data_IF_830748669973
#
_entry.id   IF_830748669973
#
_cell.length_a   1.000
_cell.length_b   1.000
_cell.length_c   1.000
_cell.angle_alpha   90.00
_cell.angle_beta   90.00
_cell.angle_gamma   90.00
#
_symmetry.space_group_name_H-M   'P 1'
#
loop_
_entity.id
_entity.type
_entity.pdbx_description
1 polymer ?
#
# COMPACT_ATOMS: atom_id res chain seq x y z
N UNK A 1 11.06 6.66 2.54
CA UNK A 1 12.38 6.48 1.34
C UNK A 1 13.35 5.21 2.06
N UNK A 2 13.80 5.38 3.19
CA UNK A 2 15.01 3.88 2.86
C UNK A 2 14.51 2.96 3.81
N UNK A 3 13.03 2.50 4.58
CA UNK A 3 12.98 1.45 4.28
C UNK A 3 11.95 0.95 2.56
N UNK A 4 12.03 1.66 1.84
CA UNK A 4 11.08 1.31 0.65
C UNK A 4 12.33 1.02 -0.01
N UNK A 5 13.28 1.90 -0.21
CA UNK A 5 14.83 1.62 -0.99
C UNK A 5 15.59 0.30 -0.38
N UNK A 6 15.67 -0.19 0.99
CA UNK A 6 16.39 -1.00 1.40
C UNK A 6 15.95 -2.08 1.80
N UNK A 7 14.46 -2.10 2.43
CA UNK A 7 13.59 -3.14 2.97
C UNK A 7 13.83 -3.43 4.51
N UNK A 8 13.22 -3.84 5.37
CA UNK A 8 13.25 -3.66 6.49
C UNK A 8 14.85 -4.04 6.89
N UNK A 9 15.01 -5.36 6.70
CA UNK A 9 16.25 -6.27 7.11
C UNK A 9 17.56 -5.59 6.70
N UNK A 10 17.78 -4.72 5.68
CA UNK A 10 19.21 -3.95 5.44
C UNK A 10 19.08 -2.62 6.17
N UNK A 11 17.87 -1.95 6.20
CA UNK A 11 17.95 -0.65 6.94
C UNK A 11 18.39 -0.53 8.48
N UNK A 12 19.58 -0.86 8.82
CA UNK A 12 20.19 -0.56 10.13
C UNK A 12 19.70 0.46 10.87
N UNK A 13 19.23 0.54 12.15
CA UNK A 13 18.55 1.68 12.86
C UNK A 13 19.87 2.84 12.17
N UNK A 14 21.45 2.64 12.47
CA UNK A 14 22.09 3.38 12.41
C UNK A 14 22.06 4.30 11.14
N UNK A 15 22.33 3.25 9.84
CA UNK A 15 21.76 4.23 8.84
C UNK A 15 20.39 5.07 8.40
N UNK A 16 19.48 4.52 8.63
CA UNK A 16 18.27 5.10 9.13
C UNK A 16 18.76 6.63 9.72
N UNK A 17 19.49 6.59 11.43
CA UNK A 17 19.52 7.82 11.61
C UNK A 17 20.37 8.83 11.12
N UNK A 18 21.59 8.37 10.21
CA UNK A 18 22.31 9.27 9.51
C UNK A 18 21.37 9.70 8.14
N UNK A 19 20.67 8.39 7.57
CA UNK A 19 19.93 9.46 6.46
C UNK A 19 19.21 10.68 7.05
N UNK A 20 18.26 10.33 8.32
CA UNK A 20 17.46 11.54 8.85
C UNK A 20 18.51 12.44 8.98
N UNK A 21 19.38 12.56 9.24
CA UNK A 21 20.31 13.72 9.91
C UNK A 21 20.71 13.61 11.47
N UNK A 22 20.28 13.07 12.16
CA UNK A 22 20.06 12.39 13.55
C UNK A 22 20.84 12.01 14.33
N UNK A 23 20.95 11.71 15.85
CA UNK A 23 21.97 10.95 16.52
C UNK A 23 21.34 9.38 16.38
N UNK A 24 22.87 8.90 16.43
CA UNK A 24 22.28 6.97 16.07
C UNK A 24 21.49 6.59 16.98
N UNK A 25 21.61 7.34 18.17
CA UNK A 25 20.20 6.73 19.23
C UNK A 25 18.94 7.24 19.21
N UNK A 26 19.39 8.30 18.47
CA UNK A 26 17.57 8.34 18.21
C UNK A 26 16.63 7.58 17.63
N UNK A 27 16.39 6.70 17.44
CA UNK A 27 15.51 5.76 16.82
C UNK A 27 15.08 4.53 18.50
N UNK A 28 16.01 4.73 19.03
CA UNK A 28 15.70 3.89 20.20
C UNK A 28 15.55 4.81 21.29
N UNK A 29 15.71 6.02 21.34
CA UNK A 29 15.48 6.82 22.32
C UNK A 29 13.97 7.80 22.08
N UNK A 30 13.60 7.61 20.96
CA UNK A 30 12.01 8.42 20.82
C UNK A 30 11.37 7.17 20.37
N UNK A 31 11.76 5.92 19.77
CA UNK A 31 10.33 4.86 19.04
C UNK A 31 11.01 3.46 19.89
N UNK A 32 11.64 3.39 20.94
CA UNK A 32 12.32 1.84 21.62
C UNK A 32 12.84 0.83 20.94
N UNK A 33 12.65 1.12 19.47
CA UNK A 33 13.32 -0.14 18.06
C UNK A 33 12.72 0.01 17.04
N UNK A 34 13.72 -0.43 16.09
CA UNK A 34 13.82 -0.25 14.71
C UNK A 34 12.04 -0.43 14.11
N UNK A 35 11.48 -1.68 15.07
CA UNK A 35 10.29 -2.45 14.40
C UNK A 35 9.10 -1.71 14.86
N UNK A 36 9.07 -0.54 15.97
CA UNK A 36 8.26 0.60 16.48
C UNK A 36 8.07 1.74 15.50
N UNK A 37 9.74 2.13 15.02
CA UNK A 37 9.97 3.39 14.18
C UNK A 37 9.40 3.02 12.77
N UNK A 38 9.46 1.72 12.29
CA UNK A 38 9.04 1.44 11.03
C UNK A 38 7.46 1.31 11.31
N UNK A 39 6.62 0.98 12.34
CA UNK A 39 5.00 1.04 12.40
C UNK A 39 5.12 2.34 12.79
N UNK A 40 5.38 3.38 12.93
CA UNK A 40 5.19 4.71 13.44
C UNK A 40 5.39 5.43 11.35
N UNK A 41 6.39 5.17 10.84
CA UNK A 41 6.42 5.37 9.21
C UNK A 41 5.00 4.92 8.62
N UNK A 42 5.13 3.63 8.47
CA UNK A 42 3.42 3.00 8.33
C UNK A 42 2.33 4.02 8.22
N UNK A 43 2.24 4.38 9.42
CA UNK A 43 1.29 4.79 10.20
C UNK A 43 1.23 6.12 10.05
N UNK A 44 2.09 6.94 9.57
CA UNK A 44 2.21 7.99 8.94
C UNK A 44 1.84 8.58 7.62
N UNK A 45 2.71 7.38 6.71
CA UNK A 45 2.35 7.24 5.34
C UNK A 45 1.04 6.89 4.89
N UNK A 46 0.73 5.60 5.81
CA UNK A 46 -0.95 5.48 5.20
C UNK A 46 -2.14 6.37 6.13
N UNK A 47 -1.85 6.95 7.18
CA UNK A 47 -3.16 7.38 8.24
C UNK A 47 -4.04 8.35 7.42
N UNK A 48 -2.86 9.58 6.61
CA UNK A 48 -3.93 10.45 6.00
C UNK A 48 -4.87 9.87 4.37
N UNK A 49 -3.87 8.78 4.04
CA UNK A 49 -4.62 8.17 2.61
C UNK A 49 -5.79 7.36 2.82
N UNK A 50 -6.04 6.40 3.98
CA UNK A 50 -6.93 5.57 4.72
C UNK A 50 -8.08 6.50 5.15
N UNK A 51 -7.31 7.56 5.59
CA UNK A 51 -8.30 8.66 6.47
C UNK A 51 -9.64 9.02 4.70
N UNK A 52 -8.83 9.41 3.96
CA UNK A 52 -9.93 9.70 3.05
C UNK A 52 -10.51 8.49 2.21
N UNK A 53 -10.41 7.48 2.46
CA UNK A 53 -11.12 6.17 1.61
C UNK A 53 -12.63 6.63 1.58
N UNK A 54 -13.15 6.34 0.70
CA UNK A 54 -14.76 6.51 0.70
C UNK A 54 -15.01 5.66 1.70
N UNK A 55 -15.87 5.81 2.35
CA UNK A 55 -16.71 5.66 3.60
C UNK A 55 -17.80 4.34 2.76
N UNK A 56 -18.35 3.73 3.12
CA UNK A 56 -19.55 3.11 2.38
C UNK A 56 -20.67 3.97 2.48
N UNK A 57 -21.31 4.39 1.08
CA UNK A 57 -22.46 4.64 0.89
C UNK A 57 -23.33 3.73 0.60
N UNK A 58 -24.27 3.58 1.37
CA UNK A 58 -25.22 2.58 1.48
C UNK A 58 -26.41 2.59 0.57
N UNK A 59 -26.00 4.13 -0.04
CA UNK A 59 -27.49 4.99 -1.04
C UNK A 59 -26.37 4.08 -2.93
N UNK A 60 -25.28 3.53 -2.64
CA UNK A 60 -24.94 3.69 -3.72
C UNK A 60 -24.83 1.86 -3.91
N UNK A 61 -25.10 1.67 -5.21
CA UNK A 61 -25.10 0.01 -5.76
C UNK A 61 -23.83 -0.34 -5.34
N UNK A 62 -24.04 -1.99 -4.98
CA UNK A 62 -22.87 -2.76 -4.55
C UNK A 62 -21.18 -2.60 -5.97
N UNK A 63 -21.81 -3.00 -6.92
CA UNK A 63 -21.14 -2.82 -8.36
C UNK A 63 -20.11 -1.70 -7.88
N UNK A 64 -20.54 -0.03 -8.17
CA UNK A 64 -20.48 0.61 -8.39
C UNK A 64 -19.25 1.31 -6.91
N UNK A 65 -19.92 0.50 -5.93
CA UNK A 65 -19.38 0.57 -4.83
C UNK A 65 -17.89 -0.27 -4.64
N UNK A 66 -18.17 -0.97 -5.43
CA UNK A 66 -16.96 -1.88 -5.53
C UNK A 66 -15.35 -1.23 -6.25
N UNK A 67 -16.14 -0.59 -7.68
CA UNK A 67 -15.51 0.08 -8.71
C UNK A 67 -14.93 1.43 -8.09
N UNK A 68 -15.86 2.27 -7.01
CA UNK A 68 -15.40 3.24 -6.34
C UNK A 68 -13.75 2.94 -5.60
N UNK A 69 -13.56 1.61 -4.81
CA UNK A 69 -13.46 1.23 -3.62
C UNK A 69 -11.70 0.96 -4.46
N UNK A 70 -11.85 -0.02 -5.52
CA UNK A 70 -10.58 -0.24 -6.62
C UNK A 70 -10.35 0.86 -7.22
N UNK A 71 -10.80 1.98 -7.57
CA UNK A 71 -10.42 2.84 -8.32
C UNK A 71 -9.76 3.59 -7.14
N UNK A 72 -10.12 4.09 -6.10
CA UNK A 72 -9.16 5.20 -5.33
C UNK A 72 -8.44 4.09 -4.73
N UNK A 73 -8.01 2.93 -4.68
CA UNK A 73 -6.96 2.39 -4.00
C UNK A 73 -6.09 2.11 -5.10
N UNK A 74 -6.11 2.12 -6.48
CA UNK A 74 -5.14 2.12 -7.52
C UNK A 74 -4.49 3.86 -7.81
N UNK A 75 -5.41 4.90 -7.87
CA UNK A 75 -5.24 6.53 -7.21
C UNK A 75 -3.98 6.33 -6.13
N UNK A 76 -4.38 6.23 -5.06
CA UNK A 76 -3.42 6.16 -3.65
C UNK A 76 -2.01 5.31 -4.07
N UNK A 77 -2.39 4.19 -4.56
CA UNK A 77 -1.05 3.24 -5.45
C UNK A 77 -0.15 4.21 -5.89
N UNK A 78 -0.68 5.10 -7.27
CA UNK A 78 0.11 5.91 -8.01
C UNK A 78 0.65 7.07 -7.27
N UNK A 79 0.04 7.42 -6.22
CA UNK A 79 0.57 8.57 -5.86
C UNK A 79 1.38 8.39 -4.34
N UNK A 80 1.50 7.46 -4.27
CA UNK A 80 2.76 6.86 -3.39
C UNK A 80 3.26 5.58 -3.47
N UNK A 81 4.05 5.67 -4.66
CA UNK A 81 5.15 4.35 -5.16
C UNK A 81 5.80 3.88 -3.89
N UNK A 82 6.26 5.08 -2.92
CA UNK A 82 7.46 4.29 -2.14
C UNK A 82 6.49 3.62 -0.82
N UNK A 83 5.21 3.69 -0.99
CA UNK A 83 4.42 3.10 0.03
C UNK A 83 3.67 2.06 -0.68
N UNK A 84 3.62 1.46 -1.73
CA UNK A 84 3.94 0.48 -2.48
C UNK A 84 4.66 -0.31 -3.18
N UNK A 85 5.85 0.08 -2.71
CA UNK A 85 7.03 -0.84 -2.76
C UNK A 85 6.95 -1.46 -1.19
N UNK A 86 7.07 -0.65 -0.28
CA UNK A 86 7.13 -1.66 0.92
C UNK A 86 5.74 -2.26 1.43
N UNK A 87 5.32 -2.30 0.70
CA UNK A 87 3.78 -2.94 0.72
C UNK A 87 4.36 -4.27 0.10
N UNK A 88 4.69 -4.47 -0.66
CA UNK A 88 5.00 -5.49 -2.35
C UNK A 88 6.32 -5.99 -1.43
N UNK A 89 7.33 -5.36 -0.55
CA UNK A 89 8.34 -5.96 -0.04
C UNK A 89 7.64 -7.20 0.98
N UNK A 90 6.83 -6.39 2.02
CA UNK A 90 6.46 -7.42 2.68
C UNK A 90 5.19 -8.20 2.82
N UNK A 91 4.23 -8.34 1.44
CA UNK A 91 3.47 -9.10 0.93
C UNK A 91 4.06 -10.90 0.57
N UNK A 92 5.42 -10.56 0.69
CA UNK A 92 6.27 -11.92 -0.14
C UNK A 92 6.91 -12.53 1.12
N UNK A 93 6.21 -12.33 2.20
CA UNK A 93 7.53 -12.83 3.74
C UNK A 93 6.40 -12.41 4.85
N UNK A 94 6.55 -13.83 5.33
CA UNK A 94 6.15 -14.21 6.74
C UNK A 94 6.76 -13.56 7.89
N UNK A 95 5.93 -12.33 7.97
CA UNK A 95 6.50 -11.56 9.19
C UNK A 95 5.71 -10.81 10.34
N UNK A 96 6.25 -10.80 11.07
CA UNK A 96 5.02 -10.26 12.12
C UNK A 96 4.88 -8.01 11.58
N UNK A 97 5.48 -7.93 10.56
CA UNK A 97 5.24 -6.54 9.44
C UNK A 97 3.73 -6.73 8.59
N UNK A 98 4.22 -8.20 8.16
CA UNK A 98 3.01 -8.50 7.38
C UNK A 98 1.60 -8.51 8.41
N UNK A 99 2.01 -9.03 9.24
CA UNK A 99 0.85 -9.88 10.64
C UNK A 99 0.30 -7.88 11.24
N UNK A 100 1.12 -7.23 11.31
CA UNK A 100 0.80 -5.54 11.41
C UNK A 100 0.12 -4.97 10.42
N UNK A 101 0.60 -5.45 8.97
CA UNK A 101 -0.39 -4.24 7.89
C UNK A 101 -1.68 -5.51 7.50
N UNK A 102 -1.80 -6.46 7.89
CA UNK A 102 -3.06 -7.45 7.59
C UNK A 102 -3.58 -6.52 9.11
N UNK A 103 -3.42 -6.74 9.84
CA UNK A 103 -4.33 -6.24 10.88
C UNK A 103 -5.27 -5.18 10.91
N UNK A 104 -4.23 -4.24 10.82
CA UNK A 104 -4.26 -2.66 10.82
C UNK A 104 -5.12 -2.01 9.43
N UNK A 105 -4.70 -2.86 8.63
CA UNK A 105 -5.01 -2.04 6.80
C UNK A 105 -5.73 -3.11 6.17
N UNK A 106 -5.13 -4.26 5.27
CA UNK A 106 -6.11 -5.28 4.67
C UNK A 106 -6.58 -5.37 4.72
N UNK A 107 -7.10 -6.40 6.56
CA UNK A 107 -8.57 -6.94 6.76
C UNK A 107 -9.09 -6.37 6.50
N UNK A 108 -8.92 -5.53 7.35
CA UNK A 108 -10.29 -3.70 7.33
C UNK A 108 -10.97 -3.55 5.92
N UNK A 109 -10.26 -3.79 4.89
CA UNK A 109 -10.68 -3.02 3.68
C UNK A 109 -11.50 -4.56 2.74
N UNK A 110 -10.35 -5.42 3.08
CA UNK A 110 -10.80 -6.75 2.19
C UNK A 110 -12.35 -6.79 3.05
N UNK A 111 -12.71 -6.92 4.10
CA UNK A 111 -13.74 -7.26 5.04
C UNK A 111 -15.05 -6.73 4.15
N UNK A 112 -14.53 -5.03 3.92
CA UNK A 112 -15.26 -4.31 3.45
C UNK A 112 -15.68 -4.54 1.64
N UNK A 113 -14.83 -4.88 1.03
CA UNK A 113 -15.18 -5.49 0.19
C UNK A 113 -15.49 -7.05 -0.28
N UNK A 114 -15.27 -7.92 0.63
CA UNK A 114 -16.22 -8.87 0.17
C UNK A 114 -17.76 -9.04 0.68
N UNK A 115 -18.16 -8.29 1.84
CA UNK A 115 -18.73 -7.91 2.11
C UNK A 115 -19.61 -7.14 0.50
N UNK A 116 -19.28 -6.45 -0.32
CA UNK A 116 -19.67 -6.14 -1.67
C UNK A 116 -20.09 -7.11 -2.55
N UNK A 117 -18.56 -7.95 -2.40
CA UNK A 117 -18.71 -9.19 -3.35
C UNK A 117 -19.72 -10.34 -2.99
N UNK A 118 -19.74 -10.48 -1.81
CA UNK A 118 -21.07 -11.72 -1.36
C UNK A 118 -22.52 -11.29 -1.90
N UNK A 119 -22.99 -10.04 -1.84
CA UNK A 119 -24.01 -9.51 -1.94
C UNK A 119 -24.56 -9.40 -3.98
N UNK A 120 -23.27 -9.01 -4.46
CA UNK A 120 -23.36 -9.06 -5.33
C UNK A 120 -23.31 -10.77 -6.23
N UNK A 121 -22.49 -11.45 -5.60
CA UNK A 121 -22.74 -12.73 -5.78
C UNK A 121 -24.09 -13.23 -5.60
N UNK A 122 -24.80 -13.06 -4.72
CA UNK A 122 -25.98 -13.32 -4.10
C UNK A 122 -27.25 -12.87 -4.71
N UNK A 123 -27.14 -11.63 -5.50
CA UNK A 123 -27.86 -10.71 -6.77
C UNK A 123 -27.24 -11.63 -7.66
N UNK A 124 -26.51 -12.32 -8.17
CA UNK A 124 -26.54 -13.30 -9.87
C UNK A 124 -25.88 -12.19 -10.49
N UNK A 125 -25.49 -10.92 -10.08
CA UNK A 125 -24.30 -9.96 -10.56
C UNK A 125 -22.94 -10.45 -10.68
N UNK A 126 -22.62 -11.05 -10.25
CA UNK A 126 -21.10 -11.64 -9.75
C UNK A 126 -20.98 -13.25 -10.10
N UNK A 127 -19.90 -13.97 -10.26
CA UNK A 127 -19.29 -15.20 -10.37
C UNK A 127 -18.98 -15.27 -8.52
N UNK A 128 -19.20 -16.80 -8.09
CA UNK A 128 -18.27 -16.38 -7.06
C UNK A 128 -16.88 -16.56 -7.33
N UNK A 129 -15.98 -16.01 -6.50
CA UNK A 129 -14.70 -16.43 -6.22
C UNK A 129 -14.09 -16.28 -5.29
N UNK A 130 -13.17 -17.00 -5.30
CA UNK A 130 -12.36 -17.36 -3.58
C UNK A 130 -12.12 -15.69 -3.38
N UNK A 131 -11.85 -15.31 -1.86
CA UNK A 131 -11.08 -13.68 -1.70
C UNK A 131 -9.81 -13.96 -1.71
N UNK A 132 -8.79 -14.79 -1.70
CA UNK A 132 -7.71 -14.72 -1.73
C UNK A 132 -7.60 -14.55 -3.73
N UNK A 133 -8.00 -15.29 -4.28
CA UNK A 133 -7.97 -15.35 -5.91
C UNK A 133 -8.39 -13.92 -6.49
N UNK A 134 -9.31 -13.14 -5.71
CA UNK A 134 -9.78 -12.06 -5.71
C UNK A 134 -8.73 -10.83 -5.14
N UNK A 135 -7.93 -10.60 -4.62
CA UNK A 135 -7.28 -10.15 -3.88
C UNK A 135 -5.81 -9.98 -4.52
N UNK A 136 -5.69 -11.20 -4.85
CA UNK A 136 -4.83 -11.05 -5.92
C UNK A 136 -4.52 -10.95 -7.44
N UNK A 137 -6.03 -10.60 -7.55
CA UNK A 137 -6.56 -10.38 -8.66
C UNK A 137 -6.28 -8.66 -8.85
N UNK A 138 -6.12 -7.87 -7.78
CA UNK A 138 -6.50 -6.41 -7.64
C UNK A 138 -5.65 -5.55 -6.77
N UNK A 139 -4.75 -6.54 -6.18
CA UNK A 139 -3.55 -5.73 -5.31
C UNK A 139 -2.29 -5.86 -5.92
N UNK A 140 -1.54 -7.11 -6.46
CA UNK A 140 -0.05 -7.22 -7.33
C UNK A 140 0.01 -6.51 -8.33
N UNK A 141 -0.91 -6.54 -9.12
CA UNK A 141 -1.15 -5.11 -10.73
C UNK A 141 -0.52 -4.16 -9.72
N UNK A 142 -0.38 -3.09 -8.88
CA UNK A 142 0.58 -1.82 -7.96
C UNK A 142 1.82 -2.52 -8.20
N UNK A 143 2.24 -3.98 -8.13
CA UNK A 143 3.45 -4.32 -8.28
C UNK A 143 4.29 -4.01 -9.84
N UNK A 144 3.42 -3.94 -10.83
CA UNK A 144 3.24 -2.94 -12.22
C UNK A 144 3.40 -1.92 -12.04
N UNK A 145 2.74 -0.99 -11.36
CA UNK A 145 2.55 0.79 -11.05
C UNK A 145 4.18 1.21 -10.37
N UNK A 146 4.73 0.25 -9.80
CA UNK A 146 6.00 1.23 -9.13
C UNK A 146 6.74 0.88 -9.65
N UNK A 147 7.95 1.73 -10.28
CA UNK A 147 8.97 1.72 -11.14
C UNK A 147 9.73 0.75 -10.48
N UNK A 148 9.26 -0.68 -11.14
CA UNK A 148 10.31 -1.60 -11.16
C UNK A 148 10.67 -2.29 -12.40
N UNK A 149 12.28 -2.23 -12.75
CA UNK A 149 12.77 -3.08 -13.90
C UNK A 149 11.97 -3.83 -15.09
N UNK A 150 10.94 -4.08 -14.62
CA UNK A 150 9.88 -5.06 -15.44
C UNK A 150 9.24 -4.26 -16.74
N UNK A 151 8.82 -3.06 -15.07
CA UNK A 151 7.89 -2.38 -15.82
C UNK A 151 8.29 -1.28 -17.24
N UNK A 152 9.74 -1.11 -16.96
CA UNK A 152 10.29 -0.69 -17.79
C UNK A 152 10.82 -1.75 -19.11
N UNK A 153 10.66 -2.50 -18.78
CA UNK A 153 11.58 -3.77 -20.60
C UNK A 153 9.93 -3.78 -20.71
N UNK A 154 9.24 -3.67 -20.13
CA UNK A 154 7.16 -3.93 -20.53
C UNK A 154 7.34 -2.74 -21.67
N UNK A 155 8.12 -1.72 -21.58
CA UNK A 155 7.83 0.01 -22.36
C UNK A 155 7.11 0.85 -21.81
N UNK A 156 6.97 0.83 -19.84
CA UNK A 156 7.07 2.01 -19.49
C UNK A 156 7.60 3.63 -19.89
N UNK A 157 7.42 4.35 -20.15
CA UNK A 157 8.00 5.82 -20.19
C UNK A 157 8.79 6.25 -18.98
N UNK A 158 10.28 6.68 -18.25
CA UNK A 158 10.22 7.15 -17.41
C UNK A 158 9.61 7.94 -16.68
N UNK A 159 9.07 7.76 -15.23
CA UNK A 159 8.49 9.35 -14.45
C UNK A 159 9.25 10.42 -15.34
N UNK A 160 8.34 11.51 -16.09
CA UNK A 160 8.34 12.61 -15.83
C UNK A 160 8.73 13.32 -14.49
N UNK A 161 10.15 13.56 -14.61
CA UNK A 161 10.47 14.72 -13.27
C UNK A 161 9.31 15.43 -12.95
N UNK A 162 8.93 16.16 -11.48
CA UNK A 162 7.95 17.10 -11.68
C UNK A 162 8.42 18.42 -12.06
N UNK A 163 9.51 19.04 -12.47
CA UNK A 163 10.13 19.76 -12.98
C UNK A 163 9.99 19.91 -14.42
N UNK A 164 9.09 19.31 -15.20
CA UNK A 164 8.64 18.94 -16.98
C UNK A 164 7.22 19.44 -16.89
N UNK A 165 6.79 19.32 -15.80
CA UNK A 165 5.12 19.78 -16.00
C UNK A 165 4.81 21.27 -16.00
N UNK A 166 5.69 21.73 -15.71
CA UNK A 166 5.66 23.54 -15.43
C UNK A 166 6.22 24.44 -16.57
N UNK A 167 6.92 23.38 -17.32
CA UNK A 167 7.19 24.23 -18.76
C UNK A 167 6.35 24.00 -20.06
N UNK A 168 4.99 24.27 -19.86
CA UNK A 168 4.04 24.30 -20.72
C UNK A 168 2.73 25.31 -20.92
#
# INVERSE_FOLDING_TARGET
EAFAELGYDHASARELARRLGVSHNFINDRYGSKAAFWRAVVEFALGARLAGMPQVDPSLDDAEQLRQIISNFYRTAADAPLVGRLFVDELNRDTERLDYLYTHYIGPVLQTITACVDRLVASGRMAPIPVDVFFFAVIPPVSGMVDVPLARRLGRPAPSSPQQLTAT
#
